data_IF_333512426321
#
_entry.id   IF_333512426321
#
_cell.length_a   1.000
_cell.length_b   1.000
_cell.length_c   1.000
_cell.angle_alpha   90.00
_cell.angle_beta   90.00
_cell.angle_gamma   90.00
#
_symmetry.space_group_name_H-M   'P 1'
#
loop_
_entity.id
_entity.type
_entity.pdbx_description
1 polymer ?
#
# COMPACT_ATOMS: atom_id res chain seq x y z
N UNK A 1 -21.42 12.25 -10.55
CA UNK A 1 -20.59 11.42 -9.87
C UNK A 1 -20.04 10.77 -10.10
N UNK A 2 -19.10 11.22 -10.57
CA UNK A 2 -17.68 10.20 -11.34
C UNK A 2 -16.87 9.61 -10.98
N UNK A 3 -17.49 8.83 -9.80
CA UNK A 3 -16.23 7.66 -8.89
C UNK A 3 -16.37 6.49 -9.50
N UNK A 4 -16.13 6.43 -10.52
CA UNK A 4 -16.19 4.96 -11.38
C UNK A 4 -15.23 4.75 -12.59
N UNK A 5 -15.04 3.05 -12.29
CA UNK A 5 -14.00 2.56 -12.63
C UNK A 5 -12.29 2.90 -12.91
N UNK A 6 -12.03 3.97 -12.92
CA UNK A 6 -10.43 4.01 -12.51
C UNK A 6 -9.85 4.43 -11.35
N UNK A 7 -10.72 4.42 -10.28
CA UNK A 7 -10.73 4.47 -9.15
C UNK A 7 -10.52 2.81 -8.31
N UNK A 8 -11.46 1.98 -8.83
CA UNK A 8 -11.61 1.09 -8.19
C UNK A 8 -10.62 -0.09 -9.44
N UNK A 9 -10.10 0.00 -10.40
CA UNK A 9 -8.61 -0.53 -10.85
C UNK A 9 -7.24 -0.10 -10.13
N UNK A 10 -7.31 0.57 -9.93
CA UNK A 10 -5.87 1.07 -8.61
C UNK A 10 -6.30 0.46 -7.15
N UNK A 11 -7.68 0.69 -6.64
CA UNK A 11 -7.99 -0.43 -5.36
C UNK A 11 -7.53 -2.14 -5.64
N UNK A 12 -7.76 -2.60 -6.75
CA UNK A 12 -7.75 -3.85 -6.96
C UNK A 12 -5.83 -4.22 -7.18
N UNK A 13 -5.46 -3.57 -7.78
CA UNK A 13 -4.22 -3.41 -8.10
C UNK A 13 -2.69 -3.34 -6.77
N UNK A 14 -3.87 -2.21 -5.92
CA UNK A 14 -2.72 -2.11 -4.93
C UNK A 14 -3.36 -3.56 -3.71
N UNK A 15 -4.45 -3.86 -3.30
CA UNK A 15 -4.70 -5.37 -2.34
C UNK A 15 -4.00 -6.42 -3.12
N UNK A 16 -4.27 -6.56 -4.68
CA UNK A 16 -3.56 -7.88 -4.98
C UNK A 16 -1.99 -7.78 -5.06
N UNK A 17 -1.45 -6.17 -5.05
CA UNK A 17 -0.02 -6.44 -4.76
C UNK A 17 0.08 -6.71 -3.37
N UNK A 18 -0.22 -6.35 -2.80
CA UNK A 18 0.14 -6.43 -0.84
C UNK A 18 -0.19 -7.94 -0.32
N UNK A 19 -1.38 -8.33 -0.96
CA UNK A 19 -1.87 -9.81 -0.99
C UNK A 19 -0.79 -11.04 -1.20
N UNK A 20 -0.04 -10.52 -2.28
CA UNK A 20 0.91 -11.14 -2.97
C UNK A 20 2.39 -10.84 -2.30
N UNK A 21 2.69 -10.14 -1.47
CA UNK A 21 3.75 -9.65 -0.69
C UNK A 21 4.02 -10.09 1.02
N UNK A 22 2.19 -10.20 1.08
CA UNK A 22 2.08 -10.83 2.26
C UNK A 22 2.40 -12.41 2.52
N UNK A 23 1.79 -13.30 1.42
CA UNK A 23 1.89 -14.56 0.69
C UNK A 23 3.47 -14.81 0.94
N UNK A 24 4.38 -14.36 0.20
CA UNK A 24 5.96 -14.11 0.24
C UNK A 24 6.53 -14.16 1.94
N UNK A 25 5.61 -13.62 2.86
CA UNK A 25 6.13 -13.54 3.96
C UNK A 25 6.82 -12.42 4.07
N UNK A 26 6.88 -11.27 2.99
CA UNK A 26 7.44 -9.98 3.13
C UNK A 26 6.76 -8.60 3.72
N UNK A 27 5.57 -9.17 4.97
CA UNK A 27 4.30 -8.54 5.06
C UNK A 27 4.06 -9.12 5.83
N UNK A 28 3.43 -8.78 7.55
CA UNK A 28 2.86 -9.49 8.43
C UNK A 28 1.08 -9.37 7.81
N UNK A 29 0.79 -7.86 7.97
CA UNK A 29 -0.36 -7.22 8.05
C UNK A 29 -0.27 -5.91 7.13
N UNK A 30 -1.40 -5.22 6.59
CA UNK A 30 -1.24 -4.19 6.06
C UNK A 30 -3.02 -3.75 6.16
N UNK A 31 -3.10 -2.43 5.86
CA UNK A 31 -4.32 -1.64 6.00
C UNK A 31 -4.23 -0.72 5.07
N UNK A 32 -5.01 -0.70 4.15
CA UNK A 32 -5.54 0.38 2.74
C UNK A 32 -6.53 1.55 3.67
N UNK A 33 -6.33 2.24 3.52
CA UNK A 33 -7.16 3.73 3.55
C UNK A 33 -7.31 4.46 2.57
N UNK A 34 -8.83 4.97 2.23
CA UNK A 34 -9.31 5.80 1.19
C UNK A 34 -9.10 7.02 1.53
N UNK A 35 -8.46 7.96 1.23
CA UNK A 35 -9.14 9.64 2.14
C UNK A 35 -8.61 10.93 0.75
N UNK A 36 -10.06 11.42 1.03
CA UNK A 36 -9.86 12.49 -0.14
C UNK A 36 -11.06 13.51 0.18
N UNK A 37 -11.65 14.18 -1.37
CA UNK A 37 -12.78 15.15 -1.25
C UNK A 37 -12.64 15.23 -2.57
N UNK A 38 -14.14 15.38 -3.27
CA UNK A 38 -14.58 16.11 -4.56
C UNK A 38 -13.65 14.79 -5.38
N UNK A 39 -14.02 13.42 -5.29
CA UNK A 39 -13.83 12.44 -6.42
C UNK A 39 -12.54 12.06 -6.37
N UNK A 40 -11.42 12.95 -5.52
CA UNK A 40 -10.17 12.71 -5.36
C UNK A 40 -9.63 11.69 -3.90
N UNK A 41 -9.83 10.44 -4.45
CA UNK A 41 -9.27 9.78 -3.23
C UNK A 41 -8.10 9.16 -3.15
N UNK A 42 -7.15 9.35 -2.74
CA UNK A 42 -5.44 9.24 -1.91
C UNK A 42 -5.58 8.04 -0.57
N UNK A 43 -4.93 7.13 -1.65
CA UNK A 43 -4.69 6.16 -0.76
C UNK A 43 -3.38 6.19 0.13
N UNK A 44 -3.52 6.06 1.17
CA UNK A 44 -2.79 5.75 2.46
C UNK A 44 -2.51 4.36 2.70
N UNK A 45 -1.23 3.74 2.60
CA UNK A 45 -1.01 2.13 2.86
C UNK A 45 0.03 2.21 4.01
N UNK A 46 -0.99 1.37 4.82
CA UNK A 46 0.23 0.66 6.18
C UNK A 46 -0.03 -0.58 6.24
N UNK A 47 1.55 -0.75 6.22
CA UNK A 47 1.79 -2.22 6.25
C UNK A 47 2.87 -2.57 7.42
N UNK A 48 2.66 -3.81 8.23
CA UNK A 48 2.86 -3.97 9.49
C UNK A 48 3.97 -5.26 8.53
N UNK A 49 5.67 -5.49 9.68
CA UNK A 49 6.42 -6.23 8.76
C UNK A 49 6.94 -7.42 10.15
N UNK A 50 7.10 -9.17 9.62
CA UNK A 50 7.05 -10.08 11.04
C UNK A 50 8.69 -9.25 11.44
N UNK A 51 8.96 -9.98 12.57
CA UNK A 51 9.97 -9.61 13.68
C UNK A 51 11.28 -10.64 12.72
N UNK A 52 12.73 -10.15 13.02
CA UNK A 52 13.72 -10.38 11.69
C UNK A 52 13.90 -10.07 10.35
N UNK A 53 12.62 -9.78 10.10
CA UNK A 53 12.76 -9.41 8.40
C UNK A 53 13.94 -8.60 7.78
N UNK A 54 13.29 -8.43 6.25
CA UNK A 54 13.98 -6.92 5.99
C UNK A 54 13.99 -5.66 6.62
N UNK A 55 14.87 -4.72 6.46
CA UNK A 55 14.79 -3.24 7.18
C UNK A 55 13.72 -2.61 6.95
N UNK A 56 12.96 -2.02 7.54
CA UNK A 56 11.94 -1.28 7.40
C UNK A 56 11.89 0.05 5.48
N UNK A 57 13.02 -0.08 5.49
CA UNK A 57 13.51 1.15 4.79
C UNK A 57 13.44 0.76 3.16
N UNK A 58 13.84 -0.28 3.08
CA UNK A 58 13.80 -1.45 2.18
C UNK A 58 12.30 -2.13 2.13
N UNK A 59 11.78 -2.30 3.21
CA UNK A 59 10.23 -2.90 2.64
C UNK A 59 9.74 -1.46 1.99
N UNK A 60 9.68 -0.08 2.85
CA UNK A 60 8.97 0.78 2.04
C UNK A 60 9.49 1.17 0.88
N UNK A 61 10.49 0.96 0.58
CA UNK A 61 10.60 1.64 -1.10
C UNK A 61 10.78 -0.01 -1.84
N UNK A 62 10.75 -0.93 -1.54
CA UNK A 62 10.15 -1.59 -2.81
C UNK A 62 8.45 -1.78 -2.81
N UNK A 63 7.64 -1.51 -2.10
CA UNK A 63 6.50 -1.24 -1.78
C UNK A 63 6.26 0.47 -2.78
N UNK A 64 6.79 1.62 -2.57
CA UNK A 64 6.92 2.95 -3.05
C UNK A 64 7.27 2.24 -4.32
N UNK A 65 8.42 2.16 -4.88
CA UNK A 65 8.49 1.87 -6.22
C UNK A 65 7.30 1.37 -7.21
N UNK A 66 6.94 0.00 -6.52
CA UNK A 66 5.55 -0.86 -7.12
C UNK A 66 4.20 0.28 -7.19
N UNK A 67 3.51 0.93 -6.26
CA UNK A 67 2.63 1.84 -6.08
C UNK A 67 2.89 2.56 -6.82
N UNK A 68 4.32 3.54 -6.84
CA UNK A 68 4.27 4.40 -7.43
C UNK A 68 3.94 4.01 -8.98
N UNK A 69 3.92 3.14 -9.59
CA UNK A 69 4.04 2.55 -10.80
C UNK A 69 2.36 2.55 -11.37
N UNK A 70 1.71 2.21 -10.46
CA UNK A 70 0.39 1.99 -10.14
C UNK A 70 -0.55 3.44 -10.13
N UNK A 71 0.18 3.75 -9.53
CA UNK A 71 -1.11 5.60 -8.62
C UNK A 71 -0.04 6.29 -8.55
N UNK A 72 0.24 7.79 -9.05
CA UNK A 72 0.71 8.63 -9.43
C UNK A 72 0.77 9.62 -7.25
N UNK A 73 2.51 9.65 -7.75
CA UNK A 73 3.33 9.36 -6.52
C UNK A 73 3.17 10.22 -5.21
N UNK A 74 2.50 11.44 -6.00
CA UNK A 74 2.34 12.21 -5.11
C UNK A 74 0.80 12.28 -4.21
N UNK A 75 0.25 10.85 -4.56
CA UNK A 75 -1.04 10.78 -3.90
C UNK A 75 -1.09 9.20 -3.03
N UNK A 76 0.15 8.78 -2.48
CA UNK A 76 0.30 7.18 -1.81
C UNK A 76 1.44 7.93 -0.49
N UNK A 77 1.18 7.90 0.93
CA UNK A 77 1.64 7.07 2.09
C UNK A 77 1.91 5.89 2.51
N UNK A 78 3.09 5.57 2.55
CA UNK A 78 3.77 4.19 2.86
C UNK A 78 4.33 4.39 4.43
N UNK A 79 3.58 3.47 5.33
CA UNK A 79 3.92 3.58 6.39
C UNK A 79 4.26 1.97 7.06
N UNK A 80 5.53 2.02 7.34
CA UNK A 80 6.03 0.84 7.79
C UNK A 80 6.52 0.63 8.97
N UNK A 81 5.64 -0.13 9.50
CA UNK A 81 6.17 -0.59 11.47
C UNK A 81 6.14 -1.72 11.39
N UNK A 82 6.99 -2.11 12.90
CA UNK A 82 7.44 -3.21 13.65
C UNK A 82 5.96 -4.06 13.87
N UNK A 83 5.41 -5.04 13.51
CA UNK A 83 4.33 -5.87 14.01
C UNK A 83 4.99 -6.08 15.59
N UNK A 84 4.04 -5.50 16.75
CA UNK A 84 3.99 -6.47 18.10
C UNK A 84 3.77 -7.36 17.88
N UNK A 85 4.73 -8.50 18.62
CA UNK A 85 4.74 -10.02 18.84
C UNK A 85 3.65 -10.06 19.66
#
# INVERSE_FOLDING_TARGET
MFVREHQLHGHDEIVRFLEAIKRRGLISEYLVSWNGRDGRLTPKVTVWRPYGTLPVHRVRGAIARKLFGLIPAERINIIADQGQA
#
